data_IF_709487840680
#
_entry.id   IF_709487840680
#
_cell.length_a   1.000
_cell.length_b   1.000
_cell.length_c   1.000
_cell.angle_alpha   90.00
_cell.angle_beta   90.00
_cell.angle_gamma   90.00
#
_symmetry.space_group_name_H-M   'P 1'
#
loop_
_entity.id
_entity.type
_entity.pdbx_description
1 polymer ?
#
# COMPACT_ATOMS: atom_id res chain seq x y z
N UNK A 1 29.57 -18.14 -36.60
CA UNK A 1 30.03 -16.58 -35.96
C UNK A 1 29.09 -17.14 -34.49
N UNK A 2 29.56 -16.98 -33.36
CA UNK A 2 28.80 -16.81 -32.35
C UNK A 2 28.98 -16.12 -31.90
N UNK A 3 27.38 -15.56 -31.46
CA UNK A 3 27.12 -14.35 -31.04
C UNK A 3 26.88 -14.36 -29.39
N UNK A 4 28.39 -13.91 -28.49
CA UNK A 4 28.13 -13.91 -27.14
C UNK A 4 27.36 -12.41 -26.93
N UNK A 5 26.49 -12.28 -25.96
CA UNK A 5 26.18 -11.08 -25.21
C UNK A 5 26.95 -10.76 -24.30
N UNK A 6 27.57 -9.78 -24.32
CA UNK A 6 28.63 -9.38 -23.03
C UNK A 6 27.54 -9.14 -22.08
N UNK A 7 27.90 -9.58 -20.90
CA UNK A 7 27.09 -9.05 -19.41
C UNK A 7 27.52 -7.99 -19.40
N UNK A 8 26.16 -6.82 -19.08
CA UNK A 8 27.05 -5.50 -18.31
C UNK A 8 26.21 -5.76 -16.82
N UNK A 9 27.75 -5.30 -15.98
CA UNK A 9 27.86 -4.82 -14.97
C UNK A 9 26.60 -4.71 -14.02
N UNK A 10 25.58 -4.11 -14.74
CA UNK A 10 24.87 -3.02 -14.31
C UNK A 10 23.53 -3.87 -13.88
N UNK A 11 23.68 -4.81 -15.26
CA UNK A 11 22.82 -6.27 -15.06
C UNK A 11 23.02 -6.98 -14.12
N UNK A 12 24.52 -7.73 -14.25
CA UNK A 12 25.34 -8.58 -13.15
C UNK A 12 24.67 -7.88 -11.66
N UNK A 13 24.55 -6.87 -11.64
CA UNK A 13 24.48 -6.00 -10.03
C UNK A 13 23.02 -6.59 -9.74
N UNK A 14 21.71 -5.72 -10.67
CA UNK A 14 20.45 -6.33 -11.09
C UNK A 14 19.81 -7.52 -10.05
N UNK A 15 20.87 -8.79 -11.23
CA UNK A 15 20.22 -9.92 -10.73
C UNK A 15 20.86 -9.99 -9.63
N UNK A 16 22.25 -10.01 -8.86
CA UNK A 16 22.33 -10.31 -7.41
C UNK A 16 21.53 -9.49 -6.79
N UNK A 17 21.24 -8.33 -6.77
CA UNK A 17 20.48 -8.01 -6.06
C UNK A 17 18.82 -8.45 -6.06
N UNK A 18 18.72 -9.22 -6.95
CA UNK A 18 17.39 -9.87 -7.17
C UNK A 18 17.24 -11.32 -6.57
N UNK A 19 18.18 -12.07 -6.58
CA UNK A 19 18.77 -13.39 -5.71
C UNK A 19 18.97 -13.60 -4.53
N UNK A 20 19.66 -12.32 -3.85
CA UNK A 20 19.87 -11.81 -2.65
C UNK A 20 18.24 -11.93 -1.57
N UNK A 21 17.36 -11.02 -3.17
CA UNK A 21 15.72 -11.14 -2.38
C UNK A 21 15.15 -12.07 -2.05
N UNK A 22 14.96 -13.40 -3.30
CA UNK A 22 14.81 -14.10 -3.44
C UNK A 22 15.01 -15.47 -2.78
N UNK A 23 16.45 -15.29 -2.11
CA UNK A 23 17.10 -15.89 -0.79
C UNK A 23 16.80 -15.78 0.34
N UNK A 24 15.97 -14.26 0.59
CA UNK A 24 15.72 -13.59 1.99
C UNK A 24 13.90 -13.67 2.11
N UNK A 25 13.18 -15.00 2.09
CA UNK A 25 11.64 -14.68 2.18
C UNK A 25 11.26 -13.95 2.93
N UNK A 26 11.74 -13.54 3.83
CA UNK A 26 11.20 -11.95 4.84
C UNK A 26 11.45 -11.03 4.20
N UNK A 27 12.12 -10.54 3.29
CA UNK A 27 12.21 -9.41 2.34
C UNK A 27 11.33 -9.44 1.42
N UNK A 28 11.37 -10.41 0.40
CA UNK A 28 10.27 -10.76 -0.32
C UNK A 28 8.79 -10.43 -0.19
N UNK A 29 8.16 -11.20 0.91
CA UNK A 29 6.98 -10.80 1.63
C UNK A 29 7.08 -9.43 2.26
N UNK A 30 7.75 -8.97 2.68
CA UNK A 30 7.65 -7.43 2.76
C UNK A 30 7.54 -6.38 1.59
N UNK A 31 8.33 -6.75 0.76
CA UNK A 31 8.46 -5.92 -0.67
C UNK A 31 6.86 -6.13 -1.31
N UNK A 32 6.29 -7.18 -1.40
CA UNK A 32 5.32 -7.62 -1.59
C UNK A 32 3.86 -6.95 -0.99
N UNK A 33 3.95 -6.96 0.45
CA UNK A 33 3.22 -6.07 1.18
C UNK A 33 2.94 -5.01 1.16
N UNK A 34 4.08 -4.16 0.75
CA UNK A 34 4.62 -2.54 0.34
C UNK A 34 3.43 -2.75 -0.81
N UNK A 35 3.92 -3.70 -1.91
CA UNK A 35 3.19 -3.38 -3.41
C UNK A 35 1.67 -3.23 -3.14
N UNK A 36 1.42 -4.18 -2.64
CA UNK A 36 0.01 -3.59 -2.20
C UNK A 36 -0.67 -2.82 -1.29
N UNK A 37 0.08 -2.42 -0.52
CA UNK A 37 -0.31 -0.89 0.58
C UNK A 37 -0.32 0.57 -0.82
N UNK A 38 0.86 0.22 -1.58
CA UNK A 38 0.69 1.07 -2.31
C UNK A 38 0.00 0.89 -3.50
N UNK A 39 -0.41 0.14 -4.29
CA UNK A 39 -1.47 -0.75 -5.27
C UNK A 39 -2.70 0.02 -4.60
N UNK A 40 -3.31 -0.31 -3.14
CA UNK A 40 -4.60 0.41 -2.62
C UNK A 40 -4.91 1.88 -2.98
N UNK A 41 -3.56 2.66 -2.78
CA UNK A 41 -3.76 4.26 -3.36
C UNK A 41 -3.78 4.38 -4.60
N UNK A 42 -3.30 4.00 -5.42
CA UNK A 42 -3.03 4.07 -6.44
C UNK A 42 -4.67 3.56 -7.25
N UNK A 43 -5.10 2.55 -6.81
CA UNK A 43 -6.26 2.29 -7.43
C UNK A 43 -7.89 2.73 -6.48
N UNK A 44 -7.33 3.34 -5.61
CA UNK A 44 -8.38 4.38 -4.70
C UNK A 44 -7.92 5.60 -4.85
N UNK A 45 -9.22 6.66 -5.55
CA UNK A 45 -9.09 7.74 -5.91
C UNK A 45 -9.46 8.29 -4.11
N UNK A 46 -10.25 7.34 -3.47
CA UNK A 46 -10.61 7.98 -2.40
C UNK A 46 -9.72 7.78 -1.06
N UNK A 47 -9.48 6.59 -0.93
CA UNK A 47 -7.82 6.51 -0.16
C UNK A 47 -6.75 7.47 -0.30
N UNK A 48 -6.82 7.58 -2.01
CA UNK A 48 -5.80 8.75 -1.71
C UNK A 48 -5.99 10.30 -1.36
N UNK A 49 -7.45 10.84 -1.55
CA UNK A 49 -7.43 11.65 -1.08
C UNK A 49 -7.62 12.26 0.60
N UNK A 50 -7.73 11.06 1.24
CA UNK A 50 -7.92 10.43 2.57
C UNK A 50 -5.79 10.30 3.39
N UNK A 51 -5.49 10.07 2.09
CA UNK A 51 -3.74 10.39 2.21
C UNK A 51 -3.73 11.89 2.60
N UNK A 52 -3.74 12.52 1.22
CA UNK A 52 -3.37 13.73 0.85
C UNK A 52 -4.14 14.59 2.42
N UNK A 53 -5.46 14.60 2.44
CA UNK A 53 -5.82 14.90 3.86
C UNK A 53 -5.05 15.02 5.16
N UNK A 54 -4.64 13.96 5.24
CA UNK A 54 -4.10 13.63 6.41
C UNK A 54 -2.40 14.22 6.27
N UNK A 55 -1.91 14.23 5.06
CA UNK A 55 -0.87 14.73 5.19
C UNK A 55 -0.95 16.30 5.20
N UNK A 56 -1.77 17.12 4.94
CA UNK A 56 -1.64 18.59 4.79
C UNK A 56 -2.39 18.93 6.31
N UNK A 57 -2.92 18.34 7.23
CA UNK A 57 -2.92 17.91 8.76
C UNK A 57 -1.53 17.52 9.68
N UNK A 58 -0.71 16.90 8.72
CA UNK A 58 0.34 16.53 9.68
C UNK A 58 1.61 17.42 9.07
N UNK A 59 1.45 18.68 8.35
CA UNK A 59 2.14 19.71 7.95
C UNK A 59 3.68 18.86 6.94
N UNK A 60 3.17 17.54 6.33
CA UNK A 60 3.71 17.33 5.07
C UNK A 60 3.76 17.33 3.89
N UNK A 61 4.77 17.05 3.46
CA UNK A 61 4.65 17.61 1.50
C UNK A 61 3.84 16.38 1.07
N UNK A 62 2.47 17.25 0.28
CA UNK A 62 1.71 16.09 -0.50
C UNK A 62 2.45 15.55 -1.39
N UNK A 63 2.83 13.70 -1.41
CA UNK A 63 3.12 13.10 -1.67
C UNK A 63 2.74 11.87 -2.15
N UNK A 64 3.12 11.90 -3.65
CA UNK A 64 2.10 10.86 -3.87
C UNK A 64 2.99 9.13 -3.37
N UNK A 65 2.71 8.08 -2.86
CA UNK A 65 3.42 6.67 -3.45
C UNK A 65 3.76 6.63 -4.70
N UNK A 66 5.40 5.52 -4.90
CA UNK A 66 5.56 5.52 -5.92
C UNK A 66 5.62 3.96 -6.29
N UNK A 67 5.04 3.46 -6.93
CA UNK A 67 4.72 2.26 -7.29
C UNK A 67 6.36 1.41 -7.51
N UNK A 68 6.62 0.36 -7.51
CA UNK A 68 7.52 -0.38 -8.44
C UNK A 68 7.35 -0.49 -9.93
N UNK A 69 8.42 -0.76 -10.09
CA UNK A 69 8.43 -1.02 -12.39
C UNK A 69 9.59 -2.05 -12.24
N UNK A 70 8.99 -3.39 -12.53
CA UNK A 70 9.99 -4.81 -12.81
C UNK A 70 11.11 -4.47 -13.83
N UNK A 71 11.02 -3.44 -14.48
CA UNK A 71 12.27 -3.60 -15.56
C UNK A 71 13.10 -1.86 -14.89
N UNK A 72 13.75 -1.56 -13.26
CA UNK A 72 13.88 -0.46 -13.53
C UNK A 72 14.50 -0.24 -12.14
N UNK A 73 16.15 -0.87 -11.48
CA UNK A 73 16.49 -1.03 -10.51
C UNK A 73 16.09 -0.43 -9.41
N UNK A 74 15.65 0.68 -9.62
CA UNK A 74 15.90 1.89 -8.37
C UNK A 74 14.46 1.97 -7.86
N UNK A 75 13.59 1.81 -9.09
CA UNK A 75 11.80 2.00 -8.31
C UNK A 75 11.61 1.31 -7.08
N UNK A 76 12.22 -0.27 -7.17
CA UNK A 76 11.63 -0.58 -5.56
C UNK A 76 12.34 0.05 -4.42
N UNK A 77 13.58 0.46 -4.25
CA UNK A 77 14.01 1.38 -3.72
C UNK A 77 13.21 2.69 -3.09
N UNK A 78 13.14 3.36 -4.15
CA UNK A 78 12.52 4.57 -4.44
C UNK A 78 10.94 4.51 -3.84
N UNK A 79 10.32 2.86 -4.02
CA UNK A 79 9.08 2.73 -3.69
C UNK A 79 9.19 2.94 -2.13
N UNK A 80 9.94 1.91 -1.62
CA UNK A 80 10.45 1.35 0.12
C UNK A 80 10.90 3.19 0.39
N UNK A 81 11.31 3.38 0.43
CA UNK A 81 12.18 4.66 0.62
C UNK A 81 10.69 5.91 1.24
N UNK A 82 9.95 5.93 -0.09
CA UNK A 82 9.00 6.69 -0.55
C UNK A 82 7.64 6.55 1.01
N UNK A 83 7.61 5.16 1.09
CA UNK A 83 6.64 4.64 2.07
C UNK A 83 7.09 5.03 3.69
N UNK A 84 8.41 4.81 3.71
CA UNK A 84 9.02 5.02 4.99
C UNK A 84 9.08 6.73 5.45
N UNK A 85 9.01 7.52 4.62
CA UNK A 85 8.60 8.80 4.47
C UNK A 85 6.98 9.01 4.95
N UNK A 86 6.24 8.68 4.16
CA UNK A 86 5.06 8.79 4.24
C UNK A 86 4.47 7.93 5.44
N UNK A 87 5.10 7.04 6.69
CA UNK A 87 4.67 5.85 7.36
C UNK A 87 3.21 6.53 8.33
N UNK A 88 4.02 7.56 8.48
CA UNK A 88 3.09 8.01 9.63
C UNK A 88 1.40 8.84 9.05
N UNK A 89 1.45 9.12 8.25
CA UNK A 89 0.24 9.57 7.59
C UNK A 89 -0.41 8.36 7.22
N UNK A 90 0.00 7.12 6.53
CA UNK A 90 -0.12 6.23 5.99
C UNK A 90 -0.90 5.48 6.98
N UNK A 91 -0.17 5.26 8.02
CA UNK A 91 -0.48 4.20 9.18
C UNK A 91 -2.03 4.92 10.09
N UNK A 92 -1.97 6.15 10.34
CA UNK A 92 -3.29 7.25 11.13
C UNK A 92 -4.27 6.69 9.61
N UNK A 93 -3.98 7.03 8.44
CA UNK A 93 -5.03 6.55 7.45
C UNK A 93 -5.72 5.87 7.51
N UNK A 94 -5.08 3.95 7.70
CA UNK A 94 -4.95 2.98 7.73
C UNK A 94 -6.11 2.44 8.99
N UNK A 95 -5.46 3.15 10.01
CA UNK A 95 -6.12 3.15 11.29
C UNK A 95 -7.50 3.63 11.46
N UNK A 96 -7.92 4.95 10.90
CA UNK A 96 -8.78 5.82 10.71
C UNK A 96 -9.86 5.24 9.87
N UNK A 97 -9.34 4.82 8.87
CA UNK A 97 -10.34 3.74 7.83
C UNK A 97 -11.19 2.13 8.01
N UNK A 98 -10.26 1.74 8.84
CA UNK A 98 -10.76 0.76 9.59
C UNK A 98 -11.49 0.91 11.15
N UNK A 99 -11.63 1.83 11.80
CA UNK A 99 -12.30 2.38 12.88
C UNK A 99 -13.69 2.98 12.00
N UNK A 100 -13.89 3.98 10.79
CA UNK A 100 -14.98 4.11 10.45
C UNK A 100 -15.94 2.75 10.03
N UNK A 101 -14.86 1.66 8.99
CA UNK A 101 -15.43 0.34 9.15
C UNK A 101 -16.17 -0.05 9.92
N UNK A 102 -15.33 -0.32 10.87
CA UNK A 102 -15.77 -0.92 12.40
C UNK A 102 -17.39 -0.25 12.61
N UNK A 103 -17.55 1.07 13.04
CA UNK A 103 -18.48 1.97 13.46
C UNK A 103 -19.65 1.65 12.44
N UNK A 104 -19.51 1.88 10.97
CA UNK A 104 -20.36 1.31 10.34
C UNK A 104 -21.12 0.08 10.52
N UNK A 105 -20.31 -0.73 10.76
CA UNK A 105 -20.67 -2.22 10.75
C UNK A 105 -21.78 -2.44 11.98
N UNK A 106 -21.26 -1.91 13.03
CA UNK A 106 -22.02 -1.60 14.48
C UNK A 106 -23.13 -0.70 14.04
N UNK A 107 -23.30 0.77 13.21
CA UNK A 107 -24.19 1.29 12.79
C UNK A 107 -25.62 0.46 12.20
N UNK A 108 -24.95 -0.16 11.18
CA UNK A 108 -26.00 -1.34 9.92
C UNK A 108 -26.39 -2.68 10.79
N UNK A 109 -25.91 -2.56 12.44
CA UNK A 109 -26.21 -3.88 13.43
C UNK A 109 -27.43 -3.30 14.32
N UNK A 110 -27.41 -2.40 14.14
CA UNK A 110 -28.16 -1.63 14.97
C UNK A 110 -29.50 -1.00 14.36
N UNK A 111 -29.24 -0.76 13.19
CA UNK A 111 -30.31 -0.36 11.83
C UNK A 111 -31.25 -1.66 12.12
N UNK A 112 -30.72 -2.67 11.46
CA UNK A 112 -31.14 -4.10 11.43
C UNK A 112 -31.43 -4.34 12.54
N UNK A 113 -31.87 -4.43 13.58
CA UNK A 113 -32.40 -4.41 15.31
C UNK A 113 -33.47 -3.68 15.16
N UNK A 114 -33.94 -2.42 14.58
CA UNK A 114 -34.58 -1.57 14.74
C UNK A 114 -35.69 -1.75 13.71
N UNK A 115 -35.57 -2.14 12.17
CA UNK A 115 -36.27 -2.57 11.94
C UNK A 115 -37.17 -3.87 11.81
N UNK A 116 -36.65 -4.68 13.00
CA UNK A 116 -37.33 -5.70 13.76
C UNK A 116 -37.94 -5.95 14.79
N UNK A 117 -38.74 -4.57 14.87
CA UNK A 117 -40.28 -4.24 15.17
C UNK A 117 -40.99 -5.19 15.31
N UNK A 118 -41.76 -5.97 15.40
CA UNK A 118 -42.68 -7.05 15.14
C UNK A 118 -43.84 -5.87 15.09
N UNK A 119 -44.79 -5.84 13.57
CA UNK A 119 -45.79 -5.24 13.84
C UNK A 119 -47.22 -6.40 14.05
N UNK A 120 -47.29 -6.55 15.68
CA UNK A 120 -48.24 -7.01 15.82
C UNK A 120 -48.94 -6.39 16.54
N UNK A 121 -50.18 -6.20 16.33
CA UNK A 121 -51.03 -5.53 16.84
C UNK A 121 -51.88 -6.46 17.94
N UNK A 122 -52.52 -6.08 19.03
CA UNK A 122 -52.98 -7.00 20.27
C UNK A 122 -55.10 -6.77 19.14
#
# INVERSE_FOLDING_TARGET
MEWTPLQCLANTLQLAAKDSKEETPAVSVLCKKVQAIVGHYKHSAQATRRLEDGQTHMDLPNASLIQDVDTHWNSEHAMLSRLVELKHAVSLEMATSELVRAAFHQASGLLQQAWCRPCCPL
#
